data_IF_164465876333
#
_entry.id   IF_164465876333
#
_cell.length_a   1.000
_cell.length_b   1.000
_cell.length_c   1.000
_cell.angle_alpha   90.00
_cell.angle_beta   90.00
_cell.angle_gamma   90.00
#
_symmetry.space_group_name_H-M   'P 1'
#
loop_
_entity.id
_entity.type
_entity.pdbx_description
1 polymer ?
#
# COMPACT_ATOMS: atom_id res chain seq x y z
N UNK A 1 -34.02 5.68 9.48
CA UNK A 1 -34.84 4.33 10.08
C UNK A 1 -34.03 4.35 11.48
N UNK A 2 -34.74 4.72 12.67
CA UNK A 2 -34.68 4.55 14.16
C UNK A 2 -34.12 3.17 14.03
N UNK A 3 -33.21 3.05 14.80
CA UNK A 3 -32.83 1.81 15.46
C UNK A 3 -34.12 1.02 16.64
N UNK A 4 -34.46 1.99 17.47
CA UNK A 4 -35.61 1.24 18.15
C UNK A 4 -36.71 0.58 17.41
N UNK A 5 -37.27 1.15 16.09
CA UNK A 5 -38.32 0.88 15.85
C UNK A 5 -37.66 -0.86 14.23
N UNK A 6 -37.07 -1.57 14.54
CA UNK A 6 -36.62 -3.11 14.68
C UNK A 6 -35.98 -3.90 15.22
N UNK A 7 -36.61 -3.00 16.59
CA UNK A 7 -36.40 -4.62 17.83
C UNK A 7 -37.72 -4.36 19.12
N UNK A 8 -39.15 -3.52 18.38
CA UNK A 8 -40.06 -3.29 19.48
C UNK A 8 -41.13 -2.74 18.82
N UNK A 9 -42.27 -3.45 19.46
CA UNK A 9 -43.56 -2.90 18.60
C UNK A 9 -43.90 -1.61 19.68
N UNK A 10 -43.64 -0.36 19.57
CA UNK A 10 -44.19 0.76 19.91
C UNK A 10 -44.38 0.93 21.58
N UNK A 11 -44.41 0.48 22.89
CA UNK A 11 -44.69 0.52 23.56
C UNK A 11 -44.25 -0.05 24.66
N UNK A 12 -43.22 0.54 25.27
CA UNK A 12 -42.67 0.40 26.68
C UNK A 12 -41.64 1.53 27.19
N UNK A 13 -42.34 2.25 28.08
CA UNK A 13 -41.61 3.37 28.59
C UNK A 13 -40.41 3.46 29.67
N UNK A 14 -39.02 3.35 29.34
CA UNK A 14 -37.82 3.73 29.32
C UNK A 14 -37.69 4.55 31.21
N UNK A 15 -37.34 4.06 32.09
CA UNK A 15 -37.14 4.53 33.19
C UNK A 15 -36.02 3.49 33.83
N UNK A 16 -35.21 3.84 34.21
CA UNK A 16 -34.16 3.09 35.53
C UNK A 16 -35.21 2.04 36.70
N UNK A 17 -35.01 1.12 36.59
CA UNK A 17 -35.50 -0.15 37.70
C UNK A 17 -35.38 0.23 38.89
N UNK A 18 -36.90 0.81 39.49
CA UNK A 18 -36.79 1.06 40.91
C UNK A 18 -36.82 -0.18 41.73
N UNK A 19 -35.99 -0.76 42.31
CA UNK A 19 -35.79 -2.05 42.88
C UNK A 19 -37.07 -1.84 43.96
N UNK A 20 -38.36 -2.62 43.93
CA UNK A 20 -39.11 -2.86 45.32
C UNK A 20 -38.72 -4.18 45.32
N UNK A 21 -38.78 -4.03 46.50
CA UNK A 21 -38.16 -5.94 47.34
C UNK A 21 -39.52 -6.64 46.97
N UNK A 22 -39.34 -7.42 46.06
CA UNK A 22 -40.41 -8.57 45.72
C UNK A 22 -39.79 -9.38 44.90
N UNK A 23 -40.22 -10.90 44.68
CA UNK A 23 -39.75 -11.72 43.78
C UNK A 23 -38.83 -11.22 42.41
N UNK A 24 -39.50 -10.13 41.77
CA UNK A 24 -39.37 -9.92 40.77
C UNK A 24 -37.72 -9.06 40.12
N UNK A 25 -37.65 -8.11 41.76
CA UNK A 25 -36.13 -7.41 41.89
C UNK A 25 -34.86 -8.58 41.97
N UNK A 26 -35.00 -9.77 41.75
CA UNK A 26 -33.96 -10.80 42.26
C UNK A 26 -34.18 -11.49 40.26
N UNK A 27 -35.24 -11.33 39.82
CA UNK A 27 -35.20 -11.88 38.35
C UNK A 27 -34.33 -10.85 37.30
N UNK A 28 -34.93 -9.58 37.58
CA UNK A 28 -34.14 -8.55 36.97
C UNK A 28 -33.02 -8.12 37.02
N UNK A 29 -32.04 -8.51 38.59
CA UNK A 29 -30.72 -8.59 38.90
C UNK A 29 -29.82 -9.47 38.18
N UNK A 30 -30.83 -11.04 37.83
CA UNK A 30 -29.98 -12.19 37.54
C UNK A 30 -30.04 -11.59 36.18
N UNK A 31 -30.89 -11.20 35.32
CA UNK A 31 -30.90 -10.62 33.97
C UNK A 31 -29.72 -9.79 33.92
N UNK A 32 -29.93 -9.09 34.59
CA UNK A 32 -28.54 -7.70 34.24
C UNK A 32 -27.09 -8.47 34.56
N UNK A 33 -26.88 -9.36 35.46
CA UNK A 33 -25.80 -9.67 35.90
C UNK A 33 -25.63 -10.86 34.41
N UNK A 34 -26.39 -11.38 33.71
CA UNK A 34 -26.17 -12.46 32.20
C UNK A 34 -25.86 -10.97 31.36
N UNK A 35 -26.88 -10.10 31.59
CA UNK A 35 -26.01 -9.22 30.22
C UNK A 35 -24.49 -8.97 30.40
N UNK A 36 -24.64 -8.05 31.77
CA UNK A 36 -23.35 -7.80 32.05
C UNK A 36 -22.47 -9.52 31.78
N UNK A 37 -22.19 -9.79 32.27
CA UNK A 37 -21.30 -11.47 31.74
C UNK A 37 -20.89 -11.53 30.22
N UNK A 38 -22.11 -11.38 29.63
CA UNK A 38 -21.99 -11.43 28.19
C UNK A 38 -21.49 -10.28 27.42
N UNK A 39 -21.43 -9.26 27.89
CA UNK A 39 -20.71 -7.82 27.78
C UNK A 39 -19.27 -7.88 28.39
N UNK A 40 -18.87 -8.36 29.29
CA UNK A 40 -17.37 -8.70 29.87
C UNK A 40 -16.86 -9.86 29.16
N UNK A 41 -17.61 -11.27 28.66
CA UNK A 41 -17.18 -12.04 27.47
C UNK A 41 -16.29 -11.28 26.17
N UNK A 42 -17.44 -10.38 26.14
CA UNK A 42 -17.61 -9.63 24.27
C UNK A 42 -16.08 -8.72 24.41
N UNK A 43 -15.97 -8.09 25.75
CA UNK A 43 -14.99 -6.77 25.65
C UNK A 43 -13.58 -8.34 25.90
N UNK A 44 -13.33 -8.86 26.50
CA UNK A 44 -12.51 -10.07 27.08
C UNK A 44 -12.55 -10.85 25.37
N UNK A 45 -13.01 -11.05 24.42
CA UNK A 45 -12.67 -11.14 23.11
C UNK A 45 -12.28 -9.85 22.71
N UNK A 46 -13.03 -9.01 22.50
CA UNK A 46 -12.21 -8.12 21.72
C UNK A 46 -11.14 -7.32 22.23
N UNK A 47 -10.67 -7.58 23.17
CA UNK A 47 -8.94 -6.97 23.67
C UNK A 47 -8.48 -7.95 23.45
N UNK A 48 -8.72 -9.30 23.75
CA UNK A 48 -8.29 -10.78 22.93
C UNK A 48 -7.46 -10.28 21.54
N UNK A 49 -8.41 -10.11 20.53
CA UNK A 49 -8.62 -9.89 18.86
C UNK A 49 -7.21 -8.62 18.72
N UNK A 50 -7.65 -7.40 19.30
CA UNK A 50 -6.77 -6.58 19.53
C UNK A 50 -5.54 -6.76 20.06
N UNK A 51 -4.99 -7.24 20.79
CA UNK A 51 -3.72 -8.00 21.35
C UNK A 51 -3.16 -8.75 20.10
N UNK A 52 -3.32 -9.69 19.78
CA UNK A 52 -3.52 -10.64 18.44
C UNK A 52 -2.82 -9.47 17.33
N UNK A 53 -3.88 -8.77 16.90
CA UNK A 53 -4.32 -7.86 16.16
C UNK A 53 -2.89 -6.65 16.24
N UNK A 54 -2.30 -6.43 17.46
CA UNK A 54 -0.85 -5.80 18.07
C UNK A 54 0.12 -6.39 18.05
N UNK A 55 0.64 -7.68 18.09
CA UNK A 55 1.30 -8.55 18.31
C UNK A 55 1.63 -9.26 16.69
N UNK A 56 0.87 -9.19 15.49
CA UNK A 56 0.95 -9.00 14.21
C UNK A 56 1.63 -8.13 13.73
N UNK A 57 0.66 -7.00 14.32
CA UNK A 57 1.78 -5.19 13.56
C UNK A 57 3.00 -5.07 14.49
N UNK A 58 3.82 -5.56 15.33
CA UNK A 58 4.57 -5.54 16.08
C UNK A 58 5.73 -6.46 15.10
N UNK A 59 5.17 -7.79 15.09
CA UNK A 59 6.22 -8.80 13.95
C UNK A 59 6.19 -7.95 12.70
N UNK A 60 5.41 -7.79 12.20
CA UNK A 60 5.28 -7.34 10.60
C UNK A 60 6.14 -5.74 11.32
N UNK A 61 5.80 -4.79 11.46
CA UNK A 61 7.32 -3.81 12.45
C UNK A 61 8.30 -4.23 12.44
N UNK A 62 8.89 -5.35 12.77
CA UNK A 62 10.34 -5.74 13.02
C UNK A 62 10.94 -6.22 12.06
N UNK A 63 9.90 -7.16 10.72
CA UNK A 63 10.59 -7.25 9.62
C UNK A 63 10.49 -5.86 8.71
N UNK A 64 9.53 -4.91 8.72
CA UNK A 64 9.83 -4.08 8.19
C UNK A 64 11.27 -3.09 8.76
N UNK A 65 11.27 -2.78 9.74
CA UNK A 65 12.89 -2.42 10.39
C UNK A 65 13.58 -3.15 9.83
N UNK A 66 14.21 -4.39 9.90
CA UNK A 66 15.10 -5.19 9.24
C UNK A 66 15.27 -4.69 7.95
N UNK A 67 14.15 -4.67 7.01
CA UNK A 67 14.36 -4.74 5.60
C UNK A 67 14.74 -3.12 5.43
N UNK A 68 14.27 -2.56 6.04
CA UNK A 68 14.82 -0.98 6.12
C UNK A 68 16.56 -0.96 6.34
N UNK A 69 17.17 -1.87 7.32
CA UNK A 69 18.62 -1.90 7.40
C UNK A 69 19.03 -2.62 6.43
N UNK A 70 18.38 -3.46 6.23
CA UNK A 70 19.35 -4.33 5.07
C UNK A 70 19.15 -3.72 4.21
N UNK A 71 18.28 -2.78 3.58
CA UNK A 71 18.25 -1.66 2.31
C UNK A 71 19.07 -0.60 2.32
N UNK A 72 19.41 -0.08 3.83
CA UNK A 72 20.34 1.09 3.76
C UNK A 72 22.24 0.38 4.17
N UNK A 73 22.04 -0.79 4.42
CA UNK A 73 23.59 -0.92 4.27
C UNK A 73 23.79 -1.93 2.21
N UNK A 74 22.75 -2.30 2.24
CA UNK A 74 22.93 -2.39 0.55
C UNK A 74 23.44 -1.02 -0.17
N UNK A 75 22.47 0.07 0.16
CA UNK A 75 22.51 1.42 -0.40
C UNK A 75 23.89 2.34 0.14
N UNK A 76 24.53 2.20 1.43
CA UNK A 76 25.68 2.13 1.60
C UNK A 76 26.92 1.49 0.88
N UNK A 77 26.80 0.38 0.77
CA UNK A 77 27.74 -0.40 -0.33
C UNK A 77 27.77 0.26 -1.59
N UNK A 78 26.65 0.37 -2.21
CA UNK A 78 26.36 1.00 -3.57
C UNK A 78 27.00 2.63 -4.19
N UNK A 79 26.39 3.12 -2.90
CA UNK A 79 27.90 4.78 -2.40
C UNK A 79 28.69 4.48 -2.54
N UNK A 80 29.74 2.98 -1.93
CA UNK A 80 31.17 3.38 -1.96
C UNK A 80 31.56 2.56 -2.93
N UNK A 81 30.77 1.62 -3.29
CA UNK A 81 30.97 0.95 -5.03
C UNK A 81 31.07 2.41 -6.17
N UNK A 82 29.98 3.16 -6.07
CA UNK A 82 30.03 4.18 -7.21
C UNK A 82 30.97 5.18 -6.90
N UNK A 83 31.73 5.82 -5.39
CA UNK A 83 32.25 6.72 -5.23
C UNK A 83 34.02 5.85 -5.89
N UNK A 84 34.02 4.35 -5.88
CA UNK A 84 35.18 3.49 -6.05
C UNK A 84 34.98 4.07 -7.80
N UNK A 85 34.48 3.35 -8.52
CA UNK A 85 33.62 3.70 -9.63
C UNK A 85 34.15 4.95 -10.27
N UNK A 86 33.87 6.11 -9.60
CA UNK A 86 34.07 7.15 -9.74
C UNK A 86 35.56 7.86 -10.06
N UNK A 87 36.26 7.12 -8.55
CA UNK A 87 37.90 7.54 -8.54
C UNK A 87 38.80 6.60 -9.96
N UNK A 88 38.05 4.97 -10.15
CA UNK A 88 38.60 4.42 -11.38
C UNK A 88 38.33 4.96 -12.60
N UNK A 89 37.41 5.95 -12.94
CA UNK A 89 36.53 6.14 -13.94
C UNK A 89 37.63 7.53 -14.26
N UNK A 90 37.98 8.33 -13.22
CA UNK A 90 39.08 9.63 -13.06
C UNK A 90 40.63 9.15 -13.16
N UNK A 91 40.74 7.80 -12.76
CA UNK A 91 42.47 7.07 -13.55
C UNK A 91 41.97 6.76 -14.71
N UNK A 92 41.19 5.77 -15.08
CA UNK A 92 40.85 5.83 -16.65
C UNK A 92 40.66 7.01 -17.66
N UNK A 93 40.44 8.18 -17.00
CA UNK A 93 40.25 9.45 -17.80
C UNK A 93 41.91 9.98 -18.03
N UNK A 94 42.42 10.04 -16.67
CA UNK A 94 43.94 10.58 -16.86
C UNK A 94 45.07 9.53 -17.94
N UNK A 95 44.63 8.34 -17.94
CA UNK A 95 45.67 7.24 -18.64
C UNK A 95 44.85 7.69 -20.39
N UNK A 96 43.64 7.81 -20.80
CA UNK A 96 42.77 8.22 -21.66
C UNK A 96 43.46 9.49 -22.18
N UNK A 97 43.79 10.27 -21.80
CA UNK A 97 44.29 12.07 -21.88
C UNK A 97 45.59 11.55 -22.37
N UNK A 98 46.64 10.99 -21.65
CA UNK A 98 47.92 10.70 -22.07
C UNK A 98 48.16 10.02 -23.29
N UNK A 99 46.92 8.85 -23.56
CA UNK A 99 47.02 8.05 -25.01
C UNK A 99 46.65 8.91 -26.07
N UNK A 100 45.69 10.24 -26.03
CA UNK A 100 45.14 10.72 -26.92
C UNK A 100 46.20 12.19 -27.03
N UNK A 101 46.94 12.31 -26.07
CA UNK A 101 47.86 13.02 -26.10
C UNK A 101 48.92 12.68 -27.28
N UNK A 102 49.62 11.42 -26.58
CA UNK A 102 50.75 10.83 -27.44
C UNK A 102 50.06 10.61 -29.06
N UNK A 103 49.03 10.26 -29.17
CA UNK A 103 48.56 10.12 -30.54
C UNK A 103 48.25 11.54 -31.05
N UNK A 104 48.04 12.37 -30.97
CA UNK A 104 47.82 13.84 -31.12
C UNK A 104 49.42 14.50 -31.56
N UNK A 105 50.53 14.31 -30.83
CA UNK A 105 51.64 14.39 -31.09
C UNK A 105 52.42 13.87 -32.33
N UNK A 106 52.27 12.41 -32.43
CA UNK A 106 52.65 11.76 -33.22
C UNK A 106 51.72 12.41 -34.77
N UNK A 107 50.48 12.04 -34.93
CA UNK A 107 49.64 12.76 -35.85
C UNK A 107 50.10 13.96 -36.16
N UNK A 108 50.18 15.31 -35.47
CA UNK A 108 50.98 16.11 -35.71
C UNK A 108 52.40 16.14 -36.37
N UNK A 109 53.21 15.56 -35.71
CA UNK A 109 54.30 15.59 -36.81
C UNK A 109 54.29 14.89 -37.41
N UNK A 110 53.62 13.84 -38.31
CA UNK A 110 53.66 13.53 -39.29
C UNK A 110 52.26 14.40 -40.42
N UNK A 111 51.76 14.82 -39.92
CA UNK A 111 50.88 16.03 -40.74
C UNK A 111 51.94 17.23 -41.12
N UNK A 112 53.17 17.15 -39.87
CA UNK A 112 54.34 18.67 -40.32
C UNK A 112 54.91 17.98 -41.35
N UNK A 113 55.20 16.58 -41.16
CA UNK A 113 56.86 16.26 -42.32
C UNK A 113 56.07 16.27 -43.38
N UNK A 114 54.76 15.85 -43.11
CA UNK A 114 54.27 16.25 -45.62
C UNK A 114 53.64 17.51 -45.47
N UNK A 115 53.95 18.53 -44.82
CA UNK A 115 53.61 19.88 -44.68
C UNK A 115 54.94 20.69 -45.39
N UNK A 116 56.28 19.94 -44.81
CA UNK A 116 57.51 20.62 -45.19
C UNK A 116 57.81 19.57 -46.48
N UNK A 117 57.65 18.31 -46.55
CA UNK A 117 58.19 17.95 -47.97
C UNK A 117 57.30 18.36 -49.06
N UNK A 118 56.21 18.63 -49.37
CA UNK A 118 55.17 19.56 -50.18
C UNK A 118 56.35 20.98 -50.58
N UNK A 119 56.64 21.47 -49.31
CA UNK A 119 56.97 22.60 -49.54
C UNK A 119 58.69 22.41 -50.52
N UNK A 120 59.14 21.21 -49.68
CA UNK A 120 60.70 20.70 -50.51
C UNK A 120 60.31 20.59 -51.41
N UNK A 121 59.41 19.63 -52.23
CA UNK A 121 58.78 19.62 -53.40
C UNK A 121 58.61 19.81 -54.50
N UNK A 122 57.56 21.60 -53.88
CA UNK A 122 57.25 23.01 -54.53
C UNK A 122 58.74 23.46 -54.97
N UNK A 123 60.16 23.60 -53.88
CA UNK A 123 60.95 24.11 -53.95
C UNK A 123 61.89 23.48 -55.15
N UNK A 124 62.18 22.31 -55.04
CA UNK A 124 62.31 21.92 -56.03
C UNK A 124 62.14 22.01 -57.65
N UNK A 125 60.85 22.09 -57.56
CA UNK A 125 60.05 22.07 -59.00
C UNK A 125 60.17 23.17 -59.50
N UNK A 126 60.20 24.76 -58.82
CA UNK A 126 60.37 25.69 -59.13
C UNK A 126 62.14 25.94 -59.17
N UNK A 127 63.05 25.47 -59.06
CA UNK A 127 64.13 25.36 -59.17
C UNK A 127 64.76 24.75 -60.65
N UNK A 128 63.86 23.39 -60.25
CA UNK A 128 63.66 22.59 -62.09
C UNK A 128 63.45 23.11 -63.02
N UNK A 129 62.32 24.06 -62.70
CA UNK A 129 61.98 24.74 -63.96
C UNK A 129 62.76 26.00 -64.48
N UNK A 130 63.57 26.64 -63.66
CA UNK A 130 64.66 28.12 -64.02
C UNK A 130 65.68 27.38 -64.87
N UNK A 131 66.02 25.62 -64.39
CA UNK A 131 67.06 25.50 -64.85
C UNK A 131 66.73 24.72 -66.58
N UNK A 132 65.79 24.45 -66.89
CA UNK A 132 65.16 23.52 -67.90
C UNK A 132 66.03 24.31 -69.52
N UNK A 133 66.31 25.73 -69.44
CA UNK A 133 66.93 25.68 -70.76
C UNK A 133 68.51 25.98 -70.92
N UNK A 134 68.65 25.76 -69.34
CA UNK A 134 70.33 25.84 -69.09
C UNK A 134 71.23 25.07 -70.20
N UNK A 135 72.40 25.33 -70.93
CA UNK A 135 73.25 24.10 -71.94
C UNK A 135 74.52 24.02 -70.87
N UNK A 136 74.96 24.73 -69.73
CA UNK A 136 76.15 24.41 -69.09
C UNK A 136 75.96 23.00 -68.73
N UNK A 137 77.09 22.26 -68.92
CA UNK A 137 77.45 21.02 -68.14
C UNK A 137 77.43 20.73 -66.67
N UNK A 138 78.02 21.70 -66.01
CA UNK A 138 77.64 21.82 -64.54
C UNK A 138 75.90 21.90 -64.01
N UNK A 139 75.09 22.45 -64.71
CA UNK A 139 73.41 22.52 -64.62
C UNK A 139 72.96 21.34 -64.87
N UNK A 140 73.49 20.89 -65.65
CA UNK A 140 72.99 19.50 -66.33
C UNK A 140 72.98 18.50 -65.35
N UNK A 141 74.14 18.34 -64.49
CA UNK A 141 74.42 17.88 -63.64
C UNK A 141 73.60 17.91 -62.17
N UNK A 142 73.82 19.16 -62.23
CA UNK A 142 72.27 19.43 -60.77
C UNK A 142 71.02 18.87 -60.84
N UNK A 143 71.22 19.50 -62.03
CA UNK A 143 69.49 19.12 -62.51
C UNK A 143 68.96 17.52 -62.63
N UNK A 144 70.23 16.96 -62.60
CA UNK A 144 69.82 15.16 -62.76
C UNK A 144 69.88 14.57 -60.83
N UNK A 145 70.81 15.40 -60.33
CA UNK A 145 70.48 15.58 -59.00
C UNK A 145 69.13 15.98 -58.19
N UNK A 146 68.40 17.04 -58.21
CA UNK A 146 67.01 17.47 -58.36
C UNK A 146 66.61 16.47 -58.21
N UNK A 147 66.35 16.27 -59.22
CA UNK A 147 65.33 15.06 -59.72
C UNK A 147 65.36 13.40 -59.07
N UNK A 148 66.13 13.38 -59.00
CA UNK A 148 66.88 12.38 -58.32
C UNK A 148 66.20 12.66 -56.56
N UNK A 149 66.59 13.93 -56.11
CA UNK A 149 65.90 14.34 -54.90
C UNK A 149 64.67 14.06 -54.64
N UNK A 150 63.75 14.80 -56.10
CA UNK A 150 62.33 15.11 -56.28
C UNK A 150 61.80 13.66 -56.04
N UNK A 151 62.27 12.86 -56.51
CA UNK A 151 61.67 11.40 -56.80
C UNK A 151 61.93 10.56 -55.23
N UNK A 152 62.80 10.86 -54.82
CA UNK A 152 63.08 10.36 -53.38
C UNK A 152 62.02 10.74 -52.38
N UNK A 153 61.94 11.76 -52.47
CA UNK A 153 60.97 12.96 -51.45
C UNK A 153 59.74 12.31 -52.61
N UNK A 154 59.53 12.31 -53.73
CA UNK A 154 57.63 11.89 -53.64
C UNK A 154 57.73 10.30 -53.43
N UNK A 155 58.82 9.48 -53.09
CA UNK A 155 58.52 7.87 -52.70
C UNK A 155 58.12 7.98 -51.16
N UNK A 156 58.72 9.04 -50.20
CA UNK A 156 58.55 9.09 -49.26
C UNK A 156 57.20 9.63 -48.81
N UNK A 157 56.10 9.88 -49.78
CA UNK A 157 54.64 9.96 -49.23
C UNK A 157 54.17 9.07 -48.20
N UNK A 158 54.22 9.33 -46.63
CA UNK A 158 52.58 8.28 -46.19
C UNK A 158 51.48 8.63 -47.27
N UNK A 159 50.78 6.96 -47.22
CA UNK A 159 49.27 6.81 -47.83
C UNK A 159 48.88 8.27 -47.77
N UNK A 160 47.69 8.12 -47.90
CA UNK A 160 46.79 9.69 -47.44
C UNK A 160 45.87 8.75 -46.51
N UNK A 161 45.28 7.39 -47.14
CA UNK A 161 44.55 6.36 -46.03
C UNK A 161 45.06 6.80 -44.44
N UNK A 162 46.35 6.08 -44.34
CA UNK A 162 47.21 6.15 -43.41
C UNK A 162 47.39 7.31 -42.31
N UNK A 163 47.32 8.47 -42.90
CA UNK A 163 47.00 9.72 -42.59
C UNK A 163 45.59 10.70 -42.28
N UNK A 164 44.46 9.57 -43.03
CA UNK A 164 42.82 9.78 -42.68
C UNK A 164 42.89 8.96 -41.73
N UNK A 165 43.50 7.63 -40.94
CA UNK A 165 43.13 6.75 -39.93
C UNK A 165 43.83 6.98 -38.65
N UNK A 166 44.97 7.44 -38.90
CA UNK A 166 46.24 8.19 -38.17
C UNK A 166 45.00 9.90 -37.07
N UNK A 167 44.28 10.15 -38.47
CA UNK A 167 43.58 11.34 -37.94
C UNK A 167 42.04 11.10 -36.96
N UNK A 168 41.60 9.90 -37.40
CA UNK A 168 40.75 9.77 -37.07
C UNK A 168 40.86 9.18 -35.63
N UNK A 169 41.59 8.05 -35.12
CA UNK A 169 42.59 7.59 -34.07
C UNK A 169 42.67 8.70 -33.10
N UNK A 170 43.39 10.14 -33.89
CA UNK A 170 43.76 11.29 -32.63
C UNK A 170 42.16 11.54 -32.23
N UNK A 171 41.30 11.79 -33.38
CA UNK A 171 39.66 12.16 -32.71
C UNK A 171 39.68 11.60 -31.98
N UNK A 172 39.42 9.87 -31.73
CA UNK A 172 38.30 8.76 -31.58
C UNK A 172 39.14 8.56 -30.10
N UNK A 173 40.40 8.95 -29.64
CA UNK A 173 41.21 8.88 -28.50
C UNK A 173 40.67 10.56 -27.57
N UNK A 174 40.93 11.45 -28.33
CA UNK A 174 40.08 12.32 -27.63
C UNK A 174 38.97 12.59 -27.24
N UNK A 175 38.26 12.05 -28.31
CA UNK A 175 36.42 12.07 -27.83
C UNK A 175 36.40 10.98 -26.41
N UNK A 176 37.33 9.56 -26.89
CA UNK A 176 37.13 8.93 -25.19
C UNK A 176 37.57 9.54 -23.93
N UNK A 177 38.87 10.30 -24.00
CA UNK A 177 39.41 11.07 -22.95
C UNK A 177 38.55 11.99 -22.46
N UNK A 178 37.44 12.53 -23.75
CA UNK A 178 36.69 13.73 -22.83
C UNK A 178 35.49 13.03 -22.63
N UNK A 179 35.09 12.02 -22.93
CA UNK A 179 33.92 11.34 -22.62
C UNK A 179 34.21 10.97 -21.02
N UNK A 180 35.13 10.70 -20.43
CA UNK A 180 35.69 10.25 -19.29
C UNK A 180 36.29 11.41 -18.21
N UNK A 181 36.74 12.30 -18.69
CA UNK A 181 36.95 13.40 -17.97
C UNK A 181 36.42 14.80 -17.54
N UNK A 182 35.60 15.16 -19.04
CA UNK A 182 35.21 16.78 -19.39
C UNK A 182 33.58 16.67 -18.98
N UNK A 183 33.19 17.34 -17.78
CA UNK A 183 32.16 17.97 -17.69
C UNK A 183 31.30 18.31 -18.49
N UNK A 184 29.42 17.45 -18.51
CA UNK A 184 29.09 18.23 -19.74
C UNK A 184 29.11 16.71 -21.00
N UNK A 185 29.83 16.08 -20.51
CA UNK A 185 29.91 14.61 -21.47
C UNK A 185 28.89 13.64 -20.84
N UNK A 186 28.44 12.47 -21.62
CA UNK A 186 27.30 12.10 -21.49
C UNK A 186 28.09 11.02 -20.17
N UNK A 187 28.70 10.23 -20.25
CA UNK A 187 29.43 9.13 -19.41
C UNK A 187 30.31 9.69 -18.05
N UNK A 188 30.70 10.95 -18.36
CA UNK A 188 31.31 11.13 -17.26
C UNK A 188 30.29 12.41 -16.28
N UNK A 189 29.13 12.63 -16.83
CA UNK A 189 27.97 13.31 -16.56
C UNK A 189 27.23 12.10 -15.38
N UNK A 190 27.15 11.26 -16.15
CA UNK A 190 26.13 10.24 -15.79
C UNK A 190 26.53 9.40 -14.68
N UNK A 191 28.30 8.97 -14.46
CA UNK A 191 28.93 8.70 -13.28
C UNK A 191 28.90 9.32 -12.12
N UNK A 192 28.91 10.69 -12.26
CA UNK A 192 28.56 12.09 -11.50
C UNK A 192 27.15 11.92 -10.60
N UNK A 193 26.25 11.65 -11.69
CA UNK A 193 24.68 11.61 -11.40
C UNK A 193 24.61 10.44 -10.67
N UNK A 194 25.25 9.33 -11.13
CA UNK A 194 25.20 7.70 -10.33
C UNK A 194 24.93 8.31 -9.02
N UNK A 195 26.68 8.74 -8.58
CA UNK A 195 27.45 8.26 -7.46
C UNK A 195 26.37 9.51 -6.50
N UNK A 196 26.13 10.52 -6.81
CA UNK A 196 25.44 11.76 -5.98
C UNK A 196 24.34 10.86 -5.75
N UNK A 197 23.38 10.05 -6.78
CA UNK A 197 22.11 9.51 -6.62
C UNK A 197 22.13 8.64 -5.32
N UNK A 198 23.43 7.87 -5.25
CA UNK A 198 23.35 6.54 -4.57
C UNK A 198 23.82 7.06 -3.28
N UNK A 199 24.48 8.39 -3.16
CA UNK A 199 24.67 9.05 -1.60
C UNK A 199 23.74 9.61 -0.90
N UNK A 200 22.87 10.15 -1.99
CA UNK A 200 21.31 10.68 -1.26
C UNK A 200 20.17 9.32 -0.95
N UNK A 201 20.33 8.45 -1.54
CA UNK A 201 19.27 7.34 -0.98
C UNK A 201 20.34 6.46 0.08
N UNK A 202 21.64 6.36 0.17
CA UNK A 202 21.75 6.03 1.04
C UNK A 202 21.67 7.31 2.48
N UNK A 203 21.56 8.21 2.49
CA UNK A 203 21.43 9.32 3.79
C UNK A 203 19.84 9.25 3.58
N UNK A 204 18.75 8.78 2.88
CA UNK A 204 18.41 8.86 2.68
C UNK A 204 17.35 7.64 3.54
N UNK A 205 17.66 6.60 3.37
CA UNK A 205 17.86 5.48 4.04
C UNK A 205 18.39 4.91 5.73
N UNK A 206 19.27 5.71 5.51
CA UNK A 206 20.03 6.35 7.23
C UNK A 206 18.79 6.61 8.19
N UNK A 207 18.44 8.12 7.63
CA UNK A 207 17.59 8.38 7.90
C UNK A 207 16.17 7.81 8.36
N UNK A 208 15.69 7.39 7.13
CA UNK A 208 14.25 6.13 7.42
C UNK A 208 15.04 5.15 8.85
N UNK A 209 15.88 4.68 8.40
CA UNK A 209 15.98 3.66 9.71
C UNK A 209 16.86 4.26 11.16
N UNK A 210 16.79 5.61 11.06
CA UNK A 210 16.70 6.06 12.38
C UNK A 210 15.61 6.32 12.89
N UNK A 211 14.61 6.77 12.21
CA UNK A 211 13.44 7.21 12.38
C UNK A 211 12.23 6.14 12.88
N UNK A 212 13.24 5.09 12.35
CA UNK A 212 12.14 3.49 12.72
C UNK A 212 12.79 3.30 14.18
N UNK A 213 13.31 3.34 14.59
CA UNK A 213 13.62 2.65 16.14
C UNK A 213 12.70 3.18 17.30
N UNK A 214 12.15 4.83 16.97
CA UNK A 214 11.26 5.23 17.89
C UNK A 214 9.81 4.93 17.30
N UNK A 215 9.53 4.74 16.20
CA UNK A 215 8.12 3.96 15.63
C UNK A 215 8.53 2.48 16.53
N UNK A 216 9.38 1.88 16.15
CA UNK A 216 9.14 -0.04 16.82
C UNK A 216 9.08 0.13 18.19
N UNK A 217 9.24 1.30 19.09
CA UNK A 217 9.73 1.48 20.69
C UNK A 217 7.99 1.75 20.93
N UNK A 218 7.17 2.62 20.07
CA UNK A 218 6.09 3.14 20.09
C UNK A 218 4.35 1.77 19.70
N UNK A 219 5.37 1.10 19.42
CA UNK A 219 4.70 -0.18 18.63
C UNK A 219 4.72 -1.35 20.28
N UNK A 220 5.49 -1.54 20.72
CA UNK A 220 6.29 -2.03 21.88
C UNK A 220 5.43 -1.69 23.45
N UNK A 221 5.13 -0.13 23.01
CA UNK A 221 4.49 0.71 23.87
C UNK A 221 2.46 -0.10 23.89
N UNK A 222 2.47 0.02 22.69
CA UNK A 222 1.09 -0.53 21.81
C UNK A 222 0.81 -2.16 22.32
N UNK A 223 2.05 -2.88 22.62
CA UNK A 223 1.88 -4.49 23.22
C UNK A 223 1.60 -4.47 24.29
N UNK A 224 2.63 -3.79 24.86
CA UNK A 224 2.11 -3.72 26.45
C UNK A 224 1.15 -2.94 27.14
N UNK A 225 0.20 -2.00 26.51
CA UNK A 225 -1.22 -1.58 26.89
C UNK A 225 -1.73 -2.25 26.31
N UNK A 226 -1.80 -2.91 25.25
CA UNK A 226 -2.96 -4.34 24.71
C UNK A 226 -2.93 -5.34 25.57
N UNK A 227 -1.99 -5.62 26.23
CA UNK A 227 -1.63 -6.75 27.21
C UNK A 227 -2.60 -6.25 27.90
N UNK A 228 -2.13 -5.17 29.20
CA UNK A 228 -2.89 -4.84 30.34
C UNK A 228 -3.94 -4.88 29.98
N UNK A 229 -4.42 -4.32 29.24
CA UNK A 229 -5.94 -3.89 28.31
C UNK A 229 -6.52 -5.43 28.44
N UNK A 230 -6.33 -6.60 28.08
CA UNK A 230 -6.77 -7.70 27.83
C UNK A 230 -6.65 -8.45 29.62
N UNK A 231 -5.54 -8.38 30.54
CA UNK A 231 -5.86 -8.26 31.59
C UNK A 231 -6.56 -7.88 32.41
N UNK A 232 -6.98 -6.84 32.47
CA UNK A 232 -8.34 -5.83 32.86
C UNK A 232 -9.75 -6.70 32.77
N UNK A 233 -10.01 -6.84 31.39
CA UNK A 233 -10.73 -7.24 30.56
C UNK A 233 -11.23 -8.89 31.73
N UNK A 234 -10.21 -9.35 31.49
CA UNK A 234 -10.40 -10.99 31.93
C UNK A 234 -10.60 -11.06 32.74
N UNK A 235 -10.34 -9.98 34.13
CA UNK A 235 -10.34 -9.76 35.85
C UNK A 235 -11.80 -9.20 35.66
N UNK A 236 -12.36 -8.59 35.15
CA UNK A 236 -13.42 -7.87 35.19
C UNK A 236 -14.33 -8.68 34.54
N UNK A 237 -14.15 -9.73 33.38
CA UNK A 237 -15.29 -11.03 33.58
C UNK A 237 -15.21 -11.86 34.47
N UNK A 238 -14.17 -12.15 34.94
CA UNK A 238 -14.01 -13.00 36.32
C UNK A 238 -15.10 -12.26 37.66
N UNK A 239 -14.58 -11.01 37.84
CA UNK A 239 -15.83 -10.85 39.30
C UNK A 239 -16.66 -10.23 38.31
N UNK A 240 -17.25 -10.16 37.62
CA UNK A 240 -18.94 -10.09 37.26
C UNK A 240 -19.19 -11.81 37.24
N UNK A 241 -18.57 -12.53 36.73
CA UNK A 241 -19.21 -14.14 36.73
C UNK A 241 -19.26 -14.55 38.41
N UNK A 242 -18.17 -14.34 39.29
CA UNK A 242 -18.48 -14.25 40.91
C UNK A 242 -19.71 -13.62 41.38
N UNK A 243 -20.16 -12.42 41.05
CA UNK A 243 -21.37 -11.58 41.14
C UNK A 243 -22.66 -11.80 41.09
N UNK A 244 -22.63 -13.23 39.69
CA UNK A 244 -23.84 -13.63 38.99
C UNK A 244 -23.94 -14.90 39.75
N UNK A 245 -22.88 -15.71 39.98
CA UNK A 245 -22.90 -17.11 40.51
C UNK A 245 -23.34 -16.56 42.77
N UNK A 246 -23.24 -15.83 42.86
CA UNK A 246 -23.66 -15.33 44.27
C UNK A 246 -25.36 -14.78 44.38
N UNK A 247 -25.65 -14.45 43.77
CA UNK A 247 -27.26 -14.51 42.95
C UNK A 247 -28.24 -15.69 43.35
N UNK A 248 -29.12 -15.77 44.36
CA UNK A 248 -29.84 -16.82 44.72
C UNK A 248 -30.69 -17.48 44.04
N UNK A 249 -30.41 -18.70 43.38
CA UNK A 249 -31.81 -19.34 42.96
C UNK A 249 -33.15 -19.47 43.29
N UNK A 250 -33.95 -18.98 42.57
CA UNK A 250 -35.26 -19.37 43.00
C UNK A 250 -35.62 -20.64 43.52
N UNK A 251 -36.24 -20.85 44.93
CA UNK A 251 -36.98 -22.14 45.26
C UNK A 251 -38.26 -22.51 44.45
N UNK A 252 -38.02 -24.26 44.17
CA UNK A 252 -38.84 -24.65 42.83
C UNK A 252 -40.04 -24.33 44.16
N UNK A 253 -40.82 -23.79 43.35
CA UNK A 253 -42.31 -23.35 43.85
C UNK A 253 -43.41 -24.88 43.23
N UNK A 254 -43.50 -25.49 44.19
CA UNK A 254 -44.83 -26.56 43.65
C UNK A 254 -45.74 -26.08 42.75
N UNK A 255 -46.11 -26.53 41.31
CA UNK A 255 -46.64 -26.13 40.33
C UNK A 255 -48.08 -26.08 40.40
N UNK A 256 -48.88 -25.15 40.62
CA UNK A 256 -50.42 -24.88 39.95
C UNK A 256 -50.72 -24.52 38.24
N UNK A 257 -51.09 -25.28 38.26
CA UNK A 257 -52.00 -25.27 36.94
C UNK A 257 -52.97 -24.15 36.67
N UNK A 258 -52.55 -23.72 35.60
CA UNK A 258 -53.21 -22.65 34.68
C UNK A 258 -52.92 -21.45 33.59
N UNK A 259 -53.25 -22.05 32.25
CA UNK A 259 -53.02 -20.79 31.24
C UNK A 259 -51.48 -20.74 30.85
N UNK A 260 -51.41 -21.36 29.44
CA UNK A 260 -50.44 -21.27 28.87
C UNK A 260 -50.90 -20.74 28.03
N UNK A 261 -50.76 -19.11 27.93
CA UNK A 261 -50.22 -18.35 26.86
C UNK A 261 -49.11 -18.75 26.06
N UNK A 262 -49.54 -19.69 25.10
CA UNK A 262 -47.84 -19.62 24.26
C UNK A 262 -47.83 -17.89 23.83
N UNK A 263 -47.00 -17.85 24.10
CA UNK A 263 -45.50 -16.91 23.91
C UNK A 263 -44.86 -17.66 22.79
N UNK A 264 -44.91 -16.94 21.23
CA UNK A 264 -44.11 -17.94 20.31
C UNK A 264 -42.54 -17.70 21.03
N UNK A 265 -41.72 -18.55 20.62
CA UNK A 265 -40.57 -18.80 20.88
C UNK A 265 -40.14 -17.51 20.15
N UNK A 266 -39.67 -16.42 20.82
CA UNK A 266 -38.82 -15.39 20.60
C UNK A 266 -37.41 -14.95 19.67
N UNK A 267 -37.35 -16.02 18.62
CA UNK A 267 -36.62 -15.19 17.56
C UNK A 267 -35.81 -14.49 18.23
N UNK A 268 -34.54 -14.47 18.49
CA UNK A 268 -33.71 -13.39 18.99
C UNK A 268 -32.05 -12.99 18.17
N UNK A 269 -31.70 -12.39 17.52
CA UNK A 269 -30.78 -12.04 17.70
C UNK A 269 -30.27 -10.37 18.09
N UNK A 270 -29.58 -10.15 19.00
CA UNK A 270 -29.53 -9.69 19.74
C UNK A 270 -28.63 -8.33 18.79
N UNK A 271 -29.80 -6.61 19.14
CA UNK A 271 -28.69 -5.79 17.61
C UNK A 271 -27.80 -5.52 18.14
N UNK A 272 -26.70 -5.74 19.20
CA UNK A 272 -25.96 -5.60 19.67
C UNK A 272 -24.59 -6.24 18.38
N UNK A 273 -25.16 -8.06 18.30
CA UNK A 273 -24.57 -8.45 17.87
C UNK A 273 -24.62 -8.77 16.08
N UNK A 274 -25.69 -8.42 15.62
CA UNK A 274 -26.03 -7.72 14.29
C UNK A 274 -24.87 -6.83 13.84
N UNK A 275 -24.77 -5.81 15.05
CA UNK A 275 -24.11 -4.30 14.48
C UNK A 275 -22.15 -5.20 14.55
N UNK A 276 -21.92 -6.01 15.47
CA UNK A 276 -20.57 -6.35 15.80
C UNK A 276 -20.78 -7.23 14.19
N UNK A 277 -21.32 -8.08 13.77
CA UNK A 277 -21.54 -8.65 12.65
C UNK A 277 -21.48 -8.13 11.20
N UNK A 278 -22.05 -6.80 11.41
CA UNK A 278 -22.09 -5.47 10.12
C UNK A 278 -20.89 -5.06 10.40
N UNK A 279 -20.30 -4.47 11.65
CA UNK A 279 -18.95 -4.31 11.36
C UNK A 279 -17.72 -4.88 10.88
N UNK A 280 -17.79 -6.23 11.54
CA UNK A 280 -16.64 -7.34 10.59
C UNK A 280 -16.76 -7.48 9.27
N UNK A 281 -18.01 -7.38 8.40
CA UNK A 281 -18.67 -7.62 7.22
C UNK A 281 -18.25 -6.21 6.66
N UNK A 282 -18.25 -4.87 7.14
CA UNK A 282 -17.64 -3.67 6.44
C UNK A 282 -16.37 -3.65 6.27
N UNK A 283 -15.15 -4.43 6.78
CA UNK A 283 -14.40 -4.12 7.40
C UNK A 283 -13.99 -5.21 6.50
N UNK A 284 -14.51 -6.63 6.14
CA UNK A 284 -14.27 -7.48 5.19
C UNK A 284 -14.41 -6.88 3.73
N UNK A 285 -15.29 -6.24 4.08
CA UNK A 285 -15.75 -5.22 1.83
C UNK A 285 -14.52 -4.41 2.29
N UNK A 286 -13.87 -3.48 2.78
CA UNK A 286 -12.73 -3.13 2.25
C UNK A 286 -11.45 -4.23 2.11
N UNK A 287 -11.34 -4.77 2.77
CA UNK A 287 -10.22 -5.93 2.87
C UNK A 287 -10.13 -7.11 0.94
N UNK A 288 -11.43 -7.14 0.85
CA UNK A 288 -12.08 -7.37 -0.31
C UNK A 288 -11.36 -6.29 -1.49
N UNK A 289 -11.82 -5.00 -1.07
CA UNK A 289 -11.64 -4.15 -2.43
C UNK A 289 -10.16 -3.99 -2.57
N UNK A 290 -9.50 -4.26 -1.64
CA UNK A 290 -7.93 -4.15 -1.71
C UNK A 290 -7.51 -5.48 -2.33
N UNK A 291 -8.00 -6.56 -1.67
CA UNK A 291 -7.67 -7.71 -2.89
C UNK A 291 -7.84 -7.29 -4.07
N UNK A 292 -8.87 -7.65 -4.51
CA UNK A 292 -9.33 -7.22 -5.67
C UNK A 292 -8.32 -5.83 -6.70
N UNK A 293 -7.98 -4.99 -6.08
CA UNK A 293 -6.90 -3.75 -6.71
C UNK A 293 -5.76 -4.68 -6.59
N UNK A 294 -5.00 -5.18 -6.02
CA UNK A 294 -3.87 -6.35 -6.03
C UNK A 294 -4.12 -7.33 -6.91
N UNK A 295 -4.85 -7.97 -7.08
CA UNK A 295 -4.72 -9.03 -7.67
C UNK A 295 -5.33 -8.99 -9.77
N UNK A 296 -4.56 -8.68 -10.48
CA UNK A 296 -6.00 -7.84 -11.89
C UNK A 296 -5.88 -8.95 -12.49
N UNK A 297 -5.41 -10.13 -12.89
CA UNK A 297 -5.90 -11.03 -13.46
C UNK A 297 -7.19 -11.80 -13.12
N UNK A 298 -7.81 -12.08 -12.10
CA UNK A 298 -8.55 -12.98 -11.22
C UNK A 298 -9.65 -12.30 -10.58
N UNK A 299 -9.93 -11.09 -11.23
CA UNK A 299 -10.69 -9.64 -10.21
C UNK A 299 -12.58 -10.49 -9.97
N UNK A 300 -12.85 -10.69 -11.05
CA UNK A 300 -14.17 -11.35 -10.87
C UNK A 300 -14.24 -12.58 -9.78
N UNK A 301 -13.10 -13.51 -10.17
CA UNK A 301 -12.88 -14.70 -9.27
C UNK A 301 -12.91 -14.10 -7.57
N UNK A 302 -11.76 -13.18 -7.51
CA UNK A 302 -11.25 -12.72 -6.13
C UNK A 302 -13.06 -11.86 -5.67
N UNK A 303 -13.42 -11.11 -6.34
CA UNK A 303 -14.77 -10.70 -5.70
C UNK A 303 -16.20 -12.02 -5.21
N UNK A 304 -15.67 -12.91 -6.52
CA UNK A 304 -17.09 -14.28 -6.05
C UNK A 304 -16.38 -15.17 -4.86
N UNK A 305 -15.26 -15.47 -4.49
CA UNK A 305 -14.68 -15.94 -3.56
C UNK A 305 -14.56 -15.05 -2.31
N UNK A 306 -14.18 -13.86 -2.15
CA UNK A 306 -14.11 -12.91 -1.30
C UNK A 306 -15.48 -12.88 -0.23
N UNK A 307 -16.28 -13.07 -1.11
CA UNK A 307 -18.00 -12.09 -1.00
C UNK A 307 -18.62 -13.27 -0.36
N UNK A 308 -18.29 -14.77 -1.05
CA UNK A 308 -18.83 -16.35 -0.79
C UNK A 308 -18.55 -16.44 1.09
N UNK A 309 -16.86 -16.14 1.12
CA UNK A 309 -16.12 -16.36 2.45
C UNK A 309 -16.57 -15.40 3.38
N UNK A 310 -16.86 -14.28 2.88
CA UNK A 310 -17.31 -13.26 3.90
C UNK A 310 -18.62 -13.42 4.22
N UNK A 311 -19.50 -13.82 3.67
CA UNK A 311 -20.70 -14.18 3.86
C UNK A 311 -21.32 -15.47 4.14
N UNK A 312 -20.30 -16.35 4.29
CA UNK A 312 -20.41 -18.18 5.09
C UNK A 312 -19.42 -17.47 6.60
N UNK A 313 -19.09 -17.19 7.04
CA UNK A 313 -18.23 -16.25 8.25
C UNK A 313 -19.15 -16.00 8.75
N UNK A 314 -20.17 -14.40 8.47
CA UNK A 314 -21.46 -13.87 8.76
C UNK A 314 -22.31 -14.69 9.31
N UNK A 315 -22.83 -15.29 8.12
CA UNK A 315 -23.81 -16.70 8.20
C UNK A 315 -23.31 -17.67 9.91
N UNK A 316 -22.36 -18.12 9.54
CA UNK A 316 -21.70 -19.05 11.22
C UNK A 316 -22.00 -18.16 11.86
N UNK A 317 -21.40 -16.69 12.30
CA UNK A 317 -21.82 -15.42 13.23
C UNK A 317 -23.30 -15.63 13.64
N UNK A 318 -24.11 -15.48 12.65
CA UNK A 318 -25.58 -15.27 12.29
C UNK A 318 -26.12 -16.56 13.21
N UNK A 319 -25.51 -17.61 13.32
CA UNK A 319 -26.28 -18.65 13.49
C UNK A 319 -25.63 -19.22 14.96
N UNK A 320 -24.58 -18.84 15.27
CA UNK A 320 -24.12 -18.80 16.59
C UNK A 320 -23.93 -18.03 17.49
N UNK A 321 -24.80 -16.83 17.40
CA UNK A 321 -25.16 -15.50 18.36
C UNK A 321 -26.92 -15.39 17.86
N UNK A 322 -27.14 -16.17 17.13
CA UNK A 322 -28.57 -16.46 17.30
C UNK A 322 -29.09 -17.47 17.66
N UNK A 323 -30.58 -17.25 18.32
CA UNK A 323 -31.51 -17.91 18.64
C UNK A 323 -32.64 -18.45 18.18
N UNK A 324 -33.09 -19.25 17.91
CA UNK A 324 -34.12 -19.82 17.15
C UNK A 324 -34.68 -19.24 15.82
N UNK A 325 -33.40 -19.29 15.42
CA UNK A 325 -33.51 -18.46 13.76
C UNK A 325 -34.23 -19.53 12.71
N UNK A 326 -35.39 -18.93 11.88
CA UNK A 326 -36.15 -19.34 10.95
C UNK A 326 -35.48 -20.07 9.82
N UNK A 327 -35.46 -20.43 9.09
CA UNK A 327 -34.76 -20.96 7.54
C UNK A 327 -35.36 -19.96 6.88
N UNK A 328 -36.11 -19.36 6.85
CA UNK A 328 -36.23 -17.57 6.01
C UNK A 328 -35.63 -16.34 6.85
N UNK A 329 -35.26 -16.38 7.98
CA UNK A 329 -34.04 -15.75 8.45
C UNK A 329 -32.82 -15.39 8.11
N UNK A 330 -32.47 -16.87 7.86
CA UNK A 330 -31.43 -17.23 7.62
C UNK A 330 -31.15 -16.94 6.43
N UNK A 331 -31.84 -17.29 5.22
CA UNK A 331 -31.18 -16.90 4.18
C UNK A 331 -31.87 -15.66 3.54
N UNK A 332 -32.73 -14.84 4.50
CA UNK A 332 -32.37 -13.14 4.31
C UNK A 332 -31.08 -12.48 4.75
N UNK A 333 -30.41 -13.23 5.95
CA UNK A 333 -29.93 -12.54 6.52
C UNK A 333 -28.12 -13.03 5.52
N UNK A 334 -28.10 -14.23 4.96
CA UNK A 334 -27.26 -14.45 3.81
C UNK A 334 -27.03 -13.72 3.16
N UNK A 335 -28.32 -13.35 1.93
CA UNK A 335 -28.92 -12.15 0.97
C UNK A 335 -28.36 -11.14 1.65
N UNK A 336 -28.31 -10.98 2.79
CA UNK A 336 -28.14 -8.68 3.46
C UNK A 336 -26.68 -9.21 3.46
N UNK A 337 -25.60 -10.04 3.88
CA UNK A 337 -24.50 -10.13 4.36
C UNK A 337 -24.04 -10.22 2.44
N UNK A 338 -24.00 -10.87 1.71
CA UNK A 338 -23.63 -10.96 0.63
C UNK A 338 -23.50 -9.80 -0.61
N UNK A 339 -24.74 -8.82 -0.33
CA UNK A 339 -24.79 -7.64 -0.57
C UNK A 339 -24.42 -6.57 0.12
N UNK A 340 -24.22 -6.33 1.20
CA UNK A 340 -23.49 -5.40 2.02
C UNK A 340 -22.10 -5.67 2.16
N UNK A 341 -21.50 -6.88 1.87
CA UNK A 341 -20.16 -7.14 1.85
C UNK A 341 -19.86 -6.51 0.62
N UNK A 342 -20.65 -6.76 -0.76
CA UNK A 342 -20.44 -6.17 -2.13
C UNK A 342 -20.14 -4.50 -2.50
N UNK A 343 -21.54 -3.77 -0.97
CA UNK A 343 -21.66 -2.40 -0.89
C UNK A 343 -20.10 -2.20 -0.28
N UNK A 344 -19.90 -2.45 0.70
CA UNK A 344 -18.77 -2.08 1.44
C UNK A 344 -17.19 -1.83 0.03
N UNK A 345 -17.69 -3.12 -0.65
CA UNK A 345 -15.93 -3.27 -1.31
C UNK A 345 -16.43 -1.97 -2.09
N UNK A 346 -17.66 -2.03 -3.07
CA UNK A 346 -18.21 -0.78 -3.77
C UNK A 346 -17.69 0.73 -3.66
N UNK A 347 -18.14 0.60 -2.58
CA UNK A 347 -17.68 2.28 -1.90
C UNK A 347 -16.41 2.43 -1.84
N UNK A 348 -15.09 1.69 -1.60
CA UNK A 348 -14.00 1.50 -1.84
C UNK A 348 -13.14 1.61 -3.32
N UNK A 349 -13.92 0.73 -3.63
CA UNK A 349 -14.17 0.76 -5.42
C UNK A 349 -14.26 2.16 -5.71
N UNK A 350 -15.56 2.94 -5.95
CA UNK A 350 -15.55 4.41 -6.31
C UNK A 350 -14.55 5.63 -5.65
N UNK A 351 -14.23 5.39 -4.67
CA UNK A 351 -13.22 5.92 -3.95
C UNK A 351 -11.80 5.83 -4.73
N UNK A 352 -11.78 4.85 -4.64
CA UNK A 352 -10.20 4.33 -5.51
C UNK A 352 -10.53 4.97 -7.13
N UNK A 353 -11.48 5.04 -7.46
CA UNK A 353 -11.74 5.79 -8.61
C UNK A 353 -11.54 6.85 -8.89
N UNK A 354 -11.80 7.49 -7.76
CA UNK A 354 -11.92 8.94 -7.71
C UNK A 354 -10.98 9.48 -7.25
N UNK A 355 -9.98 8.87 -6.26
CA UNK A 355 -8.68 9.46 -5.74
C UNK A 355 -7.44 8.93 -6.56
N UNK A 356 -7.73 7.96 -6.70
CA UNK A 356 -6.77 7.25 -7.16
C UNK A 356 -6.70 5.88 -6.05
N UNK A 357 -5.35 4.74 -6.45
CA UNK A 357 -5.49 3.48 -5.44
C UNK A 357 -5.05 3.96 -4.04
N UNK A 358 -4.10 4.84 -3.98
CA UNK A 358 -3.44 4.81 -2.92
C UNK A 358 -3.52 5.94 -1.93
N UNK A 359 -4.63 7.39 -2.81
CA UNK A 359 -5.45 8.00 -1.46
C UNK A 359 -6.59 7.78 -1.70
N UNK A 360 -7.05 7.07 -2.38
CA UNK A 360 -8.62 5.97 -1.78
C UNK A 360 -9.05 5.53 -1.04
N UNK A 361 -7.34 4.22 -1.17
CA UNK A 361 -7.43 3.53 -0.01
C UNK A 361 -7.72 3.98 1.33
N UNK A 362 -6.58 5.48 1.59
CA UNK A 362 -7.07 5.65 2.34
C UNK A 362 -7.99 6.73 2.72
N UNK A 363 -8.46 6.82 1.95
CA UNK A 363 -9.75 7.51 2.18
C UNK A 363 -11.03 6.31 2.73
N UNK A 364 -10.82 5.07 2.33
CA UNK A 364 -11.73 4.26 2.00
C UNK A 364 -11.55 3.46 3.54
N UNK A 365 -10.08 3.02 4.08
CA UNK A 365 -10.43 3.47 5.75
C UNK A 365 -10.42 4.06 6.81
N UNK A 366 -10.12 5.19 6.32
CA UNK A 366 -10.92 6.25 7.13
C UNK A 366 -12.31 6.46 7.30
N UNK A 367 -13.52 6.35 6.30
CA UNK A 367 -14.45 6.16 6.11
C UNK A 367 -15.13 5.19 6.70
N UNK A 368 -14.36 3.92 6.54
CA UNK A 368 -14.93 2.72 7.21
C UNK A 368 -14.84 2.62 8.93
N UNK A 369 -13.75 3.57 9.24
CA UNK A 369 -13.64 3.76 11.11
C UNK A 369 -14.58 4.56 11.01
N UNK A 370 -14.72 5.68 10.66
CA UNK A 370 -15.71 6.57 10.85
C UNK A 370 -17.09 6.27 11.01
N UNK A 371 -17.61 5.30 9.97
CA UNK A 371 -18.37 4.60 9.93
C UNK A 371 -19.06 3.52 10.98
N UNK A 372 -18.05 2.71 11.39
CA UNK A 372 -17.71 1.99 12.57
C UNK A 372 -18.54 2.59 13.79
N UNK A 373 -17.48 3.88 13.63
CA UNK A 373 -17.63 4.66 15.09
C UNK A 373 -19.04 5.04 15.31
N UNK A 374 -19.63 5.85 14.15
CA UNK A 374 -20.85 6.74 14.24
C UNK A 374 -22.24 5.59 14.38
N UNK A 375 -22.24 4.70 13.49
CA UNK A 375 -23.52 3.74 13.34
C UNK A 375 -23.40 3.04 14.46
N UNK A 376 -22.28 2.40 15.74
CA UNK A 376 -21.50 1.85 16.72
C UNK A 376 -22.26 2.55 17.69
N UNK A 377 -21.86 3.88 17.77
CA UNK A 377 -22.71 4.75 18.23
C UNK A 377 -23.94 5.32 18.46
N UNK A 378 -24.56 5.48 17.39
CA UNK A 378 -25.94 5.56 17.25
C UNK A 378 -26.95 4.25 17.97
N UNK A 379 -26.35 3.20 17.19
CA UNK A 379 -27.17 1.95 17.45
C UNK A 379 -26.78 1.63 19.12
N UNK A 380 -25.52 1.48 19.84
CA UNK A 380 -25.42 1.97 21.37
C UNK A 380 -26.48 2.91 22.12
N UNK A 381 -26.85 4.50 21.71
CA UNK A 381 -27.00 5.69 21.95
C UNK A 381 -28.76 5.27 21.94
N UNK A 382 -29.80 4.38 21.17
CA UNK A 382 -30.85 3.78 20.73
C UNK A 382 -31.11 3.13 21.99
N UNK A 383 -30.27 2.63 22.08
CA UNK A 383 -30.82 1.59 23.33
C UNK A 383 -30.87 1.89 24.57
N UNK A 384 -29.80 3.35 24.86
CA UNK A 384 -30.20 4.00 26.36
C UNK A 384 -30.94 5.26 26.06
N UNK A 385 -31.63 5.80 24.89
CA UNK A 385 -32.57 6.84 24.95
C UNK A 385 -32.53 7.49 23.72
N UNK A 386 -33.19 8.82 23.63
CA UNK A 386 -33.40 9.37 22.18
C UNK A 386 -32.61 9.56 21.68
N UNK A 387 -31.82 9.43 20.08
CA UNK A 387 -30.90 9.95 19.28
C UNK A 387 -31.51 10.96 18.89
N UNK A 388 -30.30 12.03 18.49
CA UNK A 388 -30.46 13.28 17.81
C UNK A 388 -30.81 13.14 16.37
N UNK A 389 -31.86 13.46 15.65
CA UNK A 389 -32.49 13.12 14.30
C UNK A 389 -31.42 13.61 13.29
N UNK A 390 -30.01 14.65 13.30
CA UNK A 390 -29.34 14.25 12.43
C UNK A 390 -28.28 13.22 12.47
N UNK A 391 -27.82 12.61 13.88
CA UNK A 391 -27.36 11.89 13.56
C UNK A 391 -27.24 10.35 13.23
N UNK A 392 -28.75 10.59 13.84
CA UNK A 392 -29.70 9.18 12.71
C UNK A 392 -30.05 8.79 11.29
N UNK A 393 -30.18 10.91 10.62
CA UNK A 393 -30.25 10.37 8.96
C UNK A 393 -28.82 10.15 8.78
N UNK A 394 -27.78 10.47 9.19
CA UNK A 394 -26.38 10.36 9.06
C UNK A 394 -25.68 9.13 8.98
N UNK A 395 -26.24 8.12 10.35
CA UNK A 395 -26.10 6.09 10.55
C UNK A 395 -26.73 6.09 9.13
N UNK A 396 -28.04 6.57 9.27
CA UNK A 396 -29.05 6.09 8.30
C UNK A 396 -28.78 5.67 6.30
N UNK A 397 -27.59 6.17 5.88
CA UNK A 397 -27.08 6.89 5.15
C UNK A 397 -25.72 5.99 4.86
N UNK A 398 -25.76 5.43 5.76
CA UNK A 398 -24.23 4.73 5.66
C UNK A 398 -24.27 2.61 5.36
N UNK A 399 -23.30 1.97 4.57
CA UNK A 399 -23.52 0.17 4.28
C UNK A 399 -24.29 -0.33 5.61
N UNK A 400 -23.36 0.07 6.90
CA UNK A 400 -23.16 -0.68 7.80
C UNK A 400 -24.48 -0.60 8.62
N UNK A 401 -25.30 0.81 8.71
CA UNK A 401 -26.43 0.21 9.05
C UNK A 401 -27.70 0.04 8.44
N UNK A 402 -27.40 -0.25 6.94
CA UNK A 402 -28.32 -1.13 6.65
C UNK A 402 -28.50 -2.71 6.69
N UNK A 403 -26.96 -3.05 6.92
CA UNK A 403 -26.49 -4.33 7.73
C UNK A 403 -27.10 -4.65 8.69
N UNK A 404 -26.96 -3.48 9.77
CA UNK A 404 -27.31 -3.92 10.84
C UNK A 404 -29.13 -3.98 10.97
N UNK A 405 -29.72 -3.12 10.48
CA UNK A 405 -30.96 -3.22 10.49
C UNK A 405 -31.54 -4.46 9.91
N UNK A 406 -30.88 -4.65 8.52
CA UNK A 406 -31.33 -5.97 8.20
C UNK A 406 -31.75 -7.21 8.91
N UNK A 407 -30.58 -7.19 9.51
CA UNK A 407 -29.74 -8.71 10.16
C UNK A 407 -30.55 -8.63 11.49
N UNK A 408 -30.90 -7.28 12.56
CA UNK A 408 -31.95 -7.27 13.36
C UNK A 408 -33.03 -7.47 12.76
N UNK A 409 -33.67 -7.05 12.04
CA UNK A 409 -34.75 -7.43 11.17
C UNK A 409 -35.31 -8.76 10.95
N UNK A 410 -34.43 -9.49 10.30
CA UNK A 410 -34.29 -10.58 10.04
C UNK A 410 -34.23 -11.55 11.08
N UNK A 411 -33.55 -11.34 12.32
CA UNK A 411 -33.26 -12.73 13.26
C UNK A 411 -34.55 -11.78 14.72
N UNK A 412 -35.20 -10.85 14.46
CA UNK A 412 -35.98 -10.41 15.36
C UNK A 412 -37.67 -10.57 15.18
N UNK A 413 -37.86 -10.88 13.54
CA UNK A 413 -39.16 -10.92 13.24
C UNK A 413 -39.06 -9.59 13.50
N UNK A 414 -38.36 -8.49 13.01
CA UNK A 414 -38.93 -7.05 12.97
C UNK A 414 -39.34 -6.77 11.67
N UNK A 415 -39.03 -5.20 11.39
CA UNK A 415 -40.09 -4.50 10.36
C UNK A 415 -39.97 -5.24 8.81
N UNK A 416 -40.29 -5.83 8.59
CA UNK A 416 -39.84 -6.25 6.69
C UNK A 416 -39.63 -4.91 5.67
N UNK A 417 -39.95 -3.71 6.02
CA UNK A 417 -39.76 -2.65 5.44
C UNK A 417 -38.29 -2.11 5.53
N UNK A 418 -37.30 -2.42 6.83
CA UNK A 418 -36.17 -2.37 7.29
C UNK A 418 -35.49 -3.31 6.70
N UNK A 419 -35.85 -4.63 6.83
CA UNK A 419 -34.98 -5.70 5.88
C UNK A 419 -34.83 -5.53 4.58
N UNK A 420 -36.03 -5.11 4.08
CA UNK A 420 -36.15 -5.06 2.46
C UNK A 420 -35.28 -3.62 1.67
N UNK A 421 -35.72 -2.62 2.63
CA UNK A 421 -35.07 -1.55 2.50
C UNK A 421 -33.46 -1.06 2.74
N UNK A 422 -32.64 -2.26 3.43
CA UNK A 422 -31.56 -1.76 4.01
C UNK A 422 -31.02 -3.33 2.87
N UNK A 423 -31.25 -4.37 2.48
CA UNK A 423 -31.36 -5.18 1.07
C UNK A 423 -30.78 -4.74 -0.11
N UNK A 424 -31.94 -3.38 -0.47
CA UNK A 424 -32.17 -2.89 -1.21
C UNK A 424 -31.62 -1.87 -1.75
N UNK A 425 -30.70 -1.08 -0.44
CA UNK A 425 -29.74 0.07 -0.68
C UNK A 425 -28.35 -0.58 -0.97
N UNK A 426 -28.27 -1.78 -0.18
CA UNK A 426 -26.59 -2.34 -0.27
C UNK A 426 -26.60 -2.97 -1.56
N UNK A 427 -27.80 -3.51 -2.02
CA UNK A 427 -28.23 -4.38 -3.82
C UNK A 427 -27.80 -2.84 -4.43
N UNK A 428 -28.00 -1.53 -4.71
CA UNK A 428 -27.82 -0.54 -5.61
C UNK A 428 -26.30 -0.04 -5.05
N UNK A 429 -25.86 0.46 -3.98
CA UNK A 429 -24.28 0.93 -3.94
C UNK A 429 -23.84 -0.66 -4.75
N UNK A 430 -23.38 -2.38 -4.03
CA UNK A 430 -22.96 -2.99 -5.04
C UNK A 430 -23.42 -3.07 -6.00
N UNK A 431 -24.27 -2.90 -6.83
CA UNK A 431 -23.75 -2.54 -8.32
C UNK A 431 -23.63 -1.61 -8.95
N UNK A 432 -23.46 -0.39 -8.22
CA UNK A 432 -22.32 1.22 -8.77
C UNK A 432 -20.73 0.72 -8.45
N UNK A 433 -20.92 -0.11 -7.43
CA UNK A 433 -19.71 -0.30 -7.38
C UNK A 433 -18.20 -1.75 -8.26
N UNK A 434 -19.16 -2.39 -8.20
CA UNK A 434 -19.09 -3.38 -9.55
C UNK A 434 -18.70 -2.79 -10.92
N UNK A 435 -19.81 -1.65 -11.03
CA UNK A 435 -19.30 -0.84 -12.37
C UNK A 435 -17.77 -0.11 -12.43
N UNK A 436 -17.52 0.27 -11.26
CA UNK A 436 -15.95 0.54 -10.90
C UNK A 436 -15.25 0.31 -10.81
N UNK A 437 -14.94 -1.13 -10.92
CA UNK A 437 -14.11 -2.36 -10.82
C UNK A 437 -13.15 -2.08 -11.90
N UNK A 438 -13.91 -1.94 -13.08
CA UNK A 438 -13.64 -1.92 -14.46
C UNK A 438 -12.79 -0.52 -14.82
N UNK A 439 -12.99 0.03 -13.72
CA UNK A 439 -12.34 1.93 -14.48
C UNK A 439 -11.29 2.40 -13.34
N UNK A 440 -10.81 1.53 -12.82
CA UNK A 440 -9.31 1.52 -11.85
C UNK A 440 -7.94 1.23 -12.87
N UNK A 441 -8.22 1.66 -14.12
CA UNK A 441 -6.96 1.49 -15.15
C UNK A 441 -7.03 2.49 -15.66
N UNK A 442 -7.63 4.04 -15.88
CA UNK A 442 -6.59 4.89 -16.12
C UNK A 442 -6.22 5.61 -15.25
#
# INVERSE_FOLDING_TARGET
MSPVSTWSSGDEATGAPRVTPGPDGLVDARRAAGEAAANASMLTSGTGQLKDGVVTLDEGSTALVDGIAAANTGAAQLSNGMVELQAGTGQLAAGATRVADGVGGVVDQVVGFEAVRGQVLSTIDSALERMKDARDPEVIQAREALQGLREQARTAQLPADAVSRLTELKNGSREVANQLSVPGYAYHDGVYSATNGAAQLASGLNELNNGAAPAQDGIKQLRDGSEKLDEMAVKTADSIDTVRRAIPAPEPVAASSGQAEQGAPASALAPLAAMLIAALVTIGGLALAVAVAFLPGRKWWAVAAGTGFLTLIGLVLVMVLGVSLSPLAVATAALALALSTLAAAGVSWMLMAVFGTKAGLGAAAVITVAEIGLVGWVWKSAAAGAVSSVAAAVSSALPMHWLTAALSAAGNGGSTTALWVGIGLSAAIAVLGLIGVNRTRA
#
